data_IF_099875219527
#
_entry.id   IF_099875219527
#
_cell.length_a   1.000
_cell.length_b   1.000
_cell.length_c   1.000
_cell.angle_alpha   90.00
_cell.angle_beta   90.00
_cell.angle_gamma   90.00
#
_symmetry.space_group_name_H-M   'P 1'
#
loop_
_entity.id
_entity.type
_entity.pdbx_description
1 polymer ?
#
# COMPACT_ATOMS: atom_id res chain seq x y z
N UNK A 1 25.57 9.94 87.44
CA UNK A 1 25.23 10.56 86.11
C UNK A 1 26.19 9.42 84.66
N UNK A 2 24.64 9.38 84.77
CA UNK A 2 24.83 8.27 83.57
C UNK A 2 25.07 8.54 82.20
N UNK A 3 26.40 8.56 82.00
CA UNK A 3 27.12 8.31 80.21
C UNK A 3 26.44 7.14 79.37
N UNK A 4 25.82 6.18 80.10
CA UNK A 4 26.06 4.96 79.42
C UNK A 4 24.29 4.28 79.17
N UNK A 5 23.50 4.87 79.66
CA UNK A 5 22.09 5.14 79.35
C UNK A 5 21.61 5.74 77.93
N UNK A 6 22.55 6.90 78.05
CA UNK A 6 22.20 8.09 76.94
C UNK A 6 22.47 7.58 75.74
N UNK A 7 23.78 7.08 75.09
CA UNK A 7 24.56 6.92 74.24
C UNK A 7 23.49 5.17 73.88
N UNK A 8 22.76 4.69 74.48
CA UNK A 8 21.78 3.47 74.16
C UNK A 8 20.76 3.96 73.48
N UNK A 9 20.38 4.92 73.81
CA UNK A 9 18.84 5.40 73.57
C UNK A 9 19.40 6.01 72.28
N UNK A 10 20.42 6.93 72.11
CA UNK A 10 20.53 7.22 71.04
C UNK A 10 20.73 6.81 69.88
N UNK A 11 21.39 5.29 70.24
CA UNK A 11 21.99 4.33 69.25
C UNK A 11 20.35 3.68 68.48
N UNK A 12 19.14 3.65 69.39
CA UNK A 12 18.00 3.10 69.31
C UNK A 12 17.13 3.89 68.17
N UNK A 13 17.06 5.31 68.34
CA UNK A 13 16.64 6.20 67.55
C UNK A 13 17.22 6.55 66.00
N UNK A 14 18.46 6.21 66.21
CA UNK A 14 19.15 6.62 65.23
C UNK A 14 18.61 5.19 64.10
N UNK A 15 18.64 4.17 64.70
CA UNK A 15 18.19 2.91 63.73
C UNK A 15 16.61 2.68 62.89
N UNK A 16 15.86 3.44 64.06
CA UNK A 16 14.52 4.17 63.53
C UNK A 16 14.63 5.15 62.23
N UNK A 17 15.59 5.93 62.30
CA UNK A 17 15.44 7.20 60.82
C UNK A 17 16.34 6.18 59.28
N UNK A 18 17.03 5.53 59.85
CA UNK A 18 17.77 4.95 58.56
C UNK A 18 16.49 3.53 57.95
N UNK A 19 15.82 2.89 58.56
CA UNK A 19 14.77 2.45 57.82
C UNK A 19 13.97 2.97 57.06
N UNK A 20 13.58 3.95 57.50
CA UNK A 20 12.68 4.82 56.51
C UNK A 20 13.52 5.43 55.42
N UNK A 21 14.55 5.91 55.34
CA UNK A 21 15.69 6.12 54.23
C UNK A 21 15.48 5.20 53.33
N UNK A 22 15.68 4.29 53.74
CA UNK A 22 16.15 3.28 52.94
C UNK A 22 14.60 3.22 51.89
N UNK A 23 13.68 3.04 52.62
CA UNK A 23 12.12 2.77 51.73
C UNK A 23 11.91 3.88 50.53
N UNK A 24 12.32 4.99 50.92
CA UNK A 24 12.36 6.58 50.64
C UNK A 24 13.32 6.68 49.20
N UNK A 25 14.46 5.76 49.03
CA UNK A 25 15.72 6.05 48.37
C UNK A 25 15.12 4.62 47.17
N UNK A 26 14.73 3.47 48.27
CA UNK A 26 14.33 2.87 47.10
C UNK A 26 12.88 2.92 46.19
N UNK A 27 11.81 3.71 46.22
CA UNK A 27 11.07 4.61 45.75
C UNK A 27 11.63 5.47 44.73
N UNK A 28 11.95 5.74 45.41
CA UNK A 28 12.51 7.35 43.98
C UNK A 28 13.48 6.53 43.31
N UNK A 29 13.95 5.09 43.45
CA UNK A 29 14.48 4.83 41.63
C UNK A 29 13.61 3.70 41.22
N UNK A 30 12.97 2.74 41.88
CA UNK A 30 11.63 2.02 41.49
C UNK A 30 11.05 2.64 40.89
N UNK A 31 10.16 3.81 40.98
CA UNK A 31 9.26 4.15 40.44
C UNK A 31 10.04 5.50 38.60
N UNK A 32 11.04 5.66 38.97
CA UNK A 32 11.32 6.48 37.40
C UNK A 32 11.98 5.05 36.85
N UNK A 33 12.11 3.53 37.01
CA UNK A 33 12.62 2.51 36.94
C UNK A 33 11.60 2.04 35.54
N UNK A 34 10.89 2.14 36.82
CA UNK A 34 8.73 1.54 36.11
C UNK A 34 8.37 2.37 35.31
N UNK A 35 8.63 4.08 35.37
CA UNK A 35 8.20 4.70 34.41
C UNK A 35 9.35 4.31 32.44
N UNK A 36 10.85 4.23 32.52
CA UNK A 36 11.60 3.93 31.33
C UNK A 36 11.14 2.59 31.01
N UNK A 37 10.27 1.25 31.78
CA UNK A 37 9.98 0.12 31.14
C UNK A 37 8.59 0.39 31.12
N UNK A 38 8.13 0.82 31.05
CA UNK A 38 6.37 1.34 30.71
C UNK A 38 6.72 2.02 29.18
N UNK A 39 7.71 3.17 29.24
CA UNK A 39 8.09 3.66 28.01
C UNK A 39 8.73 2.92 26.80
N UNK A 40 9.59 2.14 27.64
CA UNK A 40 10.41 0.93 26.30
C UNK A 40 9.70 0.21 26.11
N UNK A 41 8.34 -0.98 26.56
CA UNK A 41 6.93 -1.00 26.17
C UNK A 41 6.14 -0.81 25.52
N UNK A 42 6.01 0.78 24.85
CA UNK A 42 5.40 1.28 24.72
C UNK A 42 5.86 1.80 23.37
N UNK A 43 7.45 1.68 23.18
CA UNK A 43 8.52 2.10 21.88
C UNK A 43 8.17 0.59 21.57
N UNK A 44 8.60 -0.26 22.12
CA UNK A 44 8.51 -2.00 21.61
C UNK A 44 7.06 -1.96 20.79
N UNK A 45 5.66 -2.06 21.53
CA UNK A 45 4.76 -1.99 20.57
C UNK A 45 4.66 -1.27 19.51
N UNK A 46 4.88 0.23 19.44
CA UNK A 46 5.07 0.53 18.48
C UNK A 46 5.66 0.12 17.26
N UNK A 47 6.93 -0.29 17.51
CA UNK A 47 8.29 -0.98 16.46
C UNK A 47 7.77 -2.03 15.87
N UNK A 48 7.18 -2.96 16.90
CA UNK A 48 6.37 -4.31 16.18
C UNK A 48 5.05 -3.91 15.40
N UNK A 49 4.34 -3.05 15.73
CA UNK A 49 3.08 -2.60 15.05
C UNK A 49 3.22 -1.61 13.99
N UNK A 50 4.42 -1.30 13.78
CA UNK A 50 4.73 -0.07 12.58
C UNK A 50 5.56 -1.41 11.55
N UNK A 51 5.92 -2.65 11.86
CA UNK A 51 6.41 -3.13 10.95
C UNK A 51 5.11 -4.26 10.51
N UNK A 52 4.22 -4.19 11.38
CA UNK A 52 3.25 -5.25 11.07
C UNK A 52 2.13 -4.17 10.54
N UNK A 53 1.83 -3.09 10.72
CA UNK A 53 1.01 -2.11 9.70
C UNK A 53 1.49 -1.96 8.40
N UNK A 54 2.69 -2.31 7.84
CA UNK A 54 2.58 -3.00 6.51
C UNK A 54 1.65 -4.24 5.90
N UNK A 55 1.35 -4.65 6.98
CA UNK A 55 0.24 -5.69 6.26
C UNK A 55 -0.84 -6.13 6.95
N UNK A 56 -1.59 -4.97 6.38
CA UNK A 56 -3.59 -5.95 6.96
C UNK A 56 -3.57 -6.87 5.96
N UNK A 57 -3.40 -7.68 7.35
CA UNK A 57 -3.78 -9.43 6.45
C UNK A 57 -4.86 -9.29 6.93
N UNK A 58 -6.31 -9.90 6.32
CA UNK A 58 -7.78 -10.40 6.65
C UNK A 58 -7.31 -11.42 6.42
N UNK A 59 -8.14 -12.57 7.22
CA UNK A 59 -7.94 -13.44 7.83
C UNK A 59 -7.56 -14.66 6.45
N UNK A 60 -6.28 -15.42 7.45
CA UNK A 60 -5.29 -16.35 6.57
C UNK A 60 -6.28 -17.46 6.19
N UNK A 61 -7.07 -18.00 5.58
CA UNK A 61 -7.60 -19.14 5.36
C UNK A 61 -6.67 -19.98 4.82
N UNK A 62 -5.58 -20.71 5.66
CA UNK A 62 -4.88 -21.64 4.43
C UNK A 62 -5.34 -23.33 4.80
N UNK A 63 -5.73 -23.68 2.98
CA UNK A 63 -6.10 -24.64 2.73
C UNK A 63 -4.55 -26.02 2.55
N UNK A 64 -4.57 -27.11 2.60
CA UNK A 64 -4.02 -27.65 2.03
C UNK A 64 -3.27 -27.46 0.80
N UNK A 65 -4.02 -26.48 -0.29
CA UNK A 65 -3.82 -26.64 -1.47
C UNK A 65 -3.97 -25.50 -2.31
N UNK A 66 -4.07 -24.47 -1.26
CA UNK A 66 -4.09 -23.02 -1.78
C UNK A 66 -3.87 -22.34 -0.40
N UNK A 67 -3.18 -20.74 -0.86
CA UNK A 67 -3.08 -19.78 0.48
C UNK A 67 -4.15 -18.34 -0.19
N UNK A 68 -5.15 -18.54 0.94
CA UNK A 68 -6.12 -16.97 0.12
C UNK A 68 -5.77 -16.11 1.27
N UNK A 69 -5.69 -14.65 0.62
CA UNK A 69 -5.52 -13.62 1.42
C UNK A 69 -6.90 -12.66 1.23
N UNK A 70 -7.90 -12.43 2.23
CA UNK A 70 -9.07 -11.63 2.06
C UNK A 70 -8.15 -10.30 2.17
N UNK A 71 -9.21 -9.29 1.57
CA UNK A 71 -9.05 -8.34 1.15
C UNK A 71 -7.77 -7.20 1.05
N UNK A 72 -6.35 -7.97 0.36
CA UNK A 72 -5.17 -7.81 0.11
C UNK A 72 -4.90 -6.25 -0.25
N UNK A 73 -4.14 -5.43 0.25
CA UNK A 73 -3.80 -4.04 -0.13
C UNK A 73 -2.34 -4.06 -0.37
N UNK A 74 -1.61 -3.61 -1.22
CA UNK A 74 -0.15 -3.13 -1.24
C UNK A 74 -0.28 -1.76 -1.82
N UNK A 75 1.15 -0.48 -1.17
CA UNK A 75 0.92 0.58 -1.67
C UNK A 75 2.50 0.70 -2.06
N UNK A 76 2.87 2.01 -2.69
CA UNK A 76 4.12 2.37 -3.36
C UNK A 76 4.42 3.41 -3.63
N UNK A 77 5.86 3.66 -3.91
CA UNK A 77 6.05 4.77 -5.38
C UNK A 77 6.76 4.13 -6.13
N UNK A 78 6.48 4.75 -7.04
CA UNK A 78 7.41 4.55 -8.56
C UNK A 78 8.66 5.57 -8.54
N UNK A 79 9.54 5.46 -9.69
CA UNK A 79 10.65 6.30 -9.58
C UNK A 79 10.48 7.21 -10.37
N UNK A 80 9.77 7.81 -10.59
CA UNK A 80 8.69 8.99 -11.15
C UNK A 80 8.34 10.02 -9.89
N UNK A 81 7.99 9.52 -9.07
CA UNK A 81 6.81 9.92 -7.77
C UNK A 81 5.99 9.70 -7.64
N UNK A 82 5.28 9.20 -8.57
CA UNK A 82 4.30 8.76 -8.54
C UNK A 82 3.67 7.39 -7.45
N UNK A 83 2.52 7.60 -6.63
CA UNK A 83 2.16 6.56 -5.34
C UNK A 83 0.81 5.74 -6.33
N UNK A 84 1.40 4.38 -5.99
CA UNK A 84 0.17 3.87 -6.39
C UNK A 84 -0.64 2.79 -5.22
N UNK A 85 -1.56 2.14 -5.29
CA UNK A 85 -2.40 1.65 -4.13
C UNK A 85 -2.77 0.05 -5.13
N UNK A 86 -2.65 -1.15 -5.31
CA UNK A 86 -3.10 -2.32 -5.71
C UNK A 86 -4.13 -2.82 -4.44
N UNK A 87 -5.10 -2.85 -4.54
CA UNK A 87 -6.21 -4.12 -3.92
C UNK A 87 -6.78 -4.73 -4.29
N UNK A 88 -7.49 -5.95 -3.78
CA UNK A 88 -8.40 -6.72 -4.11
C UNK A 88 -9.48 -7.62 -3.39
N UNK A 89 -10.57 -7.67 -3.35
CA UNK A 89 -11.67 -8.45 -2.75
C UNK A 89 -11.01 -9.58 -1.68
N UNK A 90 -9.68 -10.41 -2.92
CA UNK A 90 -9.64 -11.55 -2.69
C UNK A 90 -7.97 -12.05 -3.18
N UNK A 91 -6.95 -12.45 -3.05
CA UNK A 91 -5.63 -12.60 -3.45
C UNK A 91 -5.43 -14.15 -3.07
N UNK A 92 -5.09 -15.56 -3.93
CA UNK A 92 -4.92 -17.09 -4.03
C UNK A 92 -3.93 -17.24 -4.82
N UNK A 93 -2.92 -17.92 -4.05
CA UNK A 93 -1.64 -18.75 -4.52
C UNK A 93 -2.42 -20.11 -4.50
N UNK A 94 -1.83 -20.96 -5.68
CA UNK A 94 -1.93 -22.52 -5.19
C UNK A 94 -0.47 -22.60 -4.58
N UNK A 95 -0.23 -23.64 -3.97
CA UNK A 95 1.30 -23.90 -2.73
C UNK A 95 2.03 -24.71 -3.99
N UNK A 96 1.61 -25.33 -5.24
CA UNK A 96 2.64 -25.55 -6.15
C UNK A 96 3.21 -24.10 -6.98
N UNK A 97 2.21 -23.24 -7.22
CA UNK A 97 2.22 -22.07 -8.25
C UNK A 97 2.78 -20.89 -7.27
N UNK A 98 3.47 -20.87 -6.22
CA UNK A 98 3.21 -19.68 -5.06
C UNK A 98 3.57 -18.29 -6.26
N UNK A 99 4.09 -17.89 -7.02
CA UNK A 99 4.71 -16.60 -7.66
C UNK A 99 3.32 -15.94 -8.88
N UNK A 100 2.13 -16.82 -9.03
CA UNK A 100 1.08 -17.04 -9.28
C UNK A 100 0.07 -16.46 -8.56
N UNK A 101 -0.31 -15.32 -8.55
CA UNK A 101 -1.19 -14.83 -7.39
C UNK A 101 -2.29 -14.05 -8.21
N UNK A 102 -3.51 -15.00 -7.93
CA UNK A 102 -4.96 -14.93 -8.96
C UNK A 102 -5.52 -13.72 -7.70
N UNK A 103 -5.91 -12.44 -8.20
CA UNK A 103 -6.97 -11.06 -7.42
C UNK A 103 -8.11 -11.27 -8.06
N UNK A 104 -9.14 -11.20 -7.27
CA UNK A 104 -10.38 -11.01 -7.80
C UNK A 104 -10.76 -9.68 -7.26
N UNK A 105 -11.73 -9.08 -8.08
CA UNK A 105 -12.07 -7.34 -7.92
C UNK A 105 -10.82 -6.81 -7.64
N UNK A 106 -9.77 -6.93 -8.47
CA UNK A 106 -8.88 -6.19 -8.31
C UNK A 106 -8.87 -4.34 -8.69
N UNK A 107 -7.88 -3.61 -7.97
CA UNK A 107 -8.51 -2.71 -8.04
C UNK A 107 -6.99 -1.48 -8.10
N UNK A 108 -6.52 -0.54 -8.67
CA UNK A 108 -5.00 -0.11 -9.06
C UNK A 108 -5.70 1.08 -8.57
N UNK A 109 -5.38 2.29 -8.08
CA UNK A 109 -5.03 3.36 -7.92
C UNK A 109 -3.79 4.13 -7.89
N UNK A 110 -3.38 5.41 -8.68
CA UNK A 110 -2.50 6.10 -8.74
C UNK A 110 -2.55 7.57 -8.89
N UNK A 111 -1.64 8.09 -8.41
CA UNK A 111 -1.60 9.36 -7.99
C UNK A 111 -0.24 10.02 -8.47
N UNK A 112 -0.24 11.14 -10.05
CA UNK A 112 0.87 11.27 -10.15
C UNK A 112 1.33 12.69 -9.14
N UNK A 113 2.32 12.98 -9.08
CA UNK A 113 3.21 14.34 -8.46
C UNK A 113 2.71 15.93 -9.06
N UNK A 114 1.85 15.52 -10.23
CA UNK A 114 1.51 16.51 -11.77
C UNK A 114 -0.35 16.91 -10.57
N UNK A 115 -0.49 15.78 -10.05
CA UNK A 115 -2.08 16.03 -8.91
C UNK A 115 -3.48 15.10 -9.81
N UNK A 116 -2.70 14.38 -10.97
CA UNK A 116 -3.84 13.85 -11.73
C UNK A 116 -3.90 12.56 -11.15
N UNK A 117 -5.06 12.22 -10.78
CA UNK A 117 -5.21 10.52 -10.51
C UNK A 117 -5.27 9.44 -11.30
N UNK A 118 -5.46 8.45 -11.11
CA UNK A 118 -5.81 7.49 -12.62
C UNK A 118 -6.35 6.19 -11.60
N UNK A 119 -7.02 5.33 -12.23
CA UNK A 119 -7.98 4.40 -11.82
C UNK A 119 -8.05 3.49 -12.34
N UNK A 120 -7.67 1.73 -11.50
CA UNK A 120 -7.91 0.87 -13.15
C UNK A 120 -8.57 -0.50 -12.31
N UNK A 121 -9.44 -0.97 -12.97
CA UNK A 121 -10.55 -1.67 -12.21
C UNK A 121 -10.43 -3.19 -13.42
N UNK A 122 -10.14 -4.56 -12.59
CA UNK A 122 -10.21 -5.72 -13.42
C UNK A 122 -11.15 -6.48 -12.54
N UNK A 123 -11.82 -7.22 -13.24
CA UNK A 123 -12.77 -8.07 -12.57
C UNK A 123 -11.99 -9.37 -11.96
N UNK A 124 -11.15 -9.82 -12.77
CA UNK A 124 -9.49 -10.75 -12.17
C UNK A 124 -8.84 -10.44 -13.29
N UNK A 125 -7.18 -10.25 -12.10
CA UNK A 125 -6.07 -10.12 -12.50
C UNK A 125 -5.26 -11.63 -12.36
N UNK A 126 -3.86 -11.24 -12.73
CA UNK A 126 -3.06 -11.85 -12.15
C UNK A 126 -1.59 -11.45 -11.88
N UNK A 127 -1.25 -11.49 -10.89
CA UNK A 127 -0.08 -10.79 -10.14
C UNK A 127 1.25 -12.33 -10.66
N UNK A 128 2.00 -11.78 -11.97
CA UNK A 128 2.98 -13.30 -12.14
C UNK A 128 4.61 -12.05 -10.93
N UNK A 129 4.33 -12.59 -9.99
CA UNK A 129 5.77 -12.12 -8.86
C UNK A 129 7.46 -12.28 -9.72
N UNK A 130 7.51 -13.22 -10.73
CA UNK A 130 9.03 -14.28 -10.86
C UNK A 130 8.96 -13.27 -12.24
N UNK A 131 8.31 -12.69 -13.11
CA UNK A 131 8.11 -12.22 -14.38
C UNK A 131 8.11 -10.26 -14.17
N UNK A 132 7.75 -10.45 -12.93
CA UNK A 132 6.90 -9.15 -12.12
C UNK A 132 6.11 -8.49 -13.26
N UNK A 133 4.83 -9.11 -13.92
CA UNK A 133 3.98 -8.42 -14.75
C UNK A 133 2.77 -8.48 -14.05
N UNK A 134 1.66 -7.88 -14.11
CA UNK A 134 0.32 -7.96 -13.95
C UNK A 134 -0.74 -8.28 -15.23
N UNK A 135 -1.27 -9.40 -14.89
CA UNK A 135 -1.77 -10.18 -16.48
C UNK A 135 -3.81 -9.60 -16.37
N UNK A 136 -4.11 -9.13 -17.31
CA UNK A 136 -5.75 -9.07 -16.95
C UNK A 136 -5.81 -9.58 -18.42
N UNK A 137 -6.63 -11.07 -18.30
CA UNK A 137 -6.66 -11.64 -19.53
C UNK A 137 -8.84 -11.89 -20.28
N UNK A 138 -9.11 -10.37 -19.36
CA UNK A 138 -10.11 -9.66 -19.88
C UNK A 138 -10.16 -8.49 -19.70
N UNK A 139 -11.36 -7.68 -19.31
CA UNK A 139 -10.90 -6.03 -19.34
C UNK A 139 -10.82 -5.52 -18.42
N UNK A 140 -9.96 -4.59 -18.51
CA UNK A 140 -9.38 -4.02 -17.51
C UNK A 140 -10.74 -2.52 -17.57
N UNK A 141 -11.11 -1.86 -16.85
CA UNK A 141 -11.98 -0.38 -16.95
C UNK A 141 -10.74 0.61 -15.94
N UNK A 142 -10.95 1.70 -16.87
CA UNK A 142 -9.99 2.45 -16.88
C UNK A 142 -10.16 4.09 -16.88
N UNK A 143 -9.67 4.70 -15.84
CA UNK A 143 -10.84 6.15 -15.51
C UNK A 143 -9.28 6.77 -14.71
N UNK A 144 -9.37 8.18 -15.06
CA UNK A 144 -8.30 9.62 -14.87
C UNK A 144 -9.38 10.68 -13.79
N UNK A 145 -8.49 11.71 -13.23
CA UNK A 145 -9.27 12.22 -12.80
C UNK A 145 -9.54 13.36 -13.77
N UNK A 146 -8.97 13.26 -14.93
CA UNK A 146 -9.32 14.59 -15.87
C UNK A 146 -10.76 14.18 -17.14
N UNK A 147 -11.32 13.03 -16.29
CA UNK A 147 -12.46 12.61 -17.23
C UNK A 147 -12.03 11.92 -18.23
N UNK A 148 -10.97 11.04 -18.75
CA UNK A 148 -10.71 10.41 -19.45
C UNK A 148 -11.21 8.85 -18.63
N UNK A 149 -11.87 7.71 -19.78
CA UNK A 149 -12.77 6.77 -19.45
C UNK A 149 -12.90 5.45 -20.20
N UNK A 150 -12.52 4.37 -19.67
CA UNK A 150 -12.73 3.67 -21.19
C UNK A 150 -12.22 2.14 -20.48
N UNK A 151 -11.75 0.87 -21.29
CA UNK A 151 -11.62 -0.56 -21.35
C UNK A 151 -10.57 -0.38 -22.22
N UNK A 152 -9.69 -1.99 -21.60
CA UNK A 152 -8.33 -2.06 -22.36
C UNK A 152 -9.01 -4.28 -22.17
N UNK A 153 -8.25 -4.81 -23.41
CA UNK A 153 -8.63 -6.23 -23.28
C UNK A 153 -7.40 -6.48 -23.36
N UNK A 154 -7.29 -8.07 -22.90
CA UNK A 154 -6.07 -8.65 -22.77
C UNK A 154 -4.73 -7.76 -22.33
N UNK A 155 -4.63 -7.34 -21.42
CA UNK A 155 -3.82 -6.75 -20.86
C UNK A 155 -2.56 -6.66 -20.38
N UNK A 156 -1.24 -6.78 -20.14
CA UNK A 156 -0.65 -6.99 -19.67
C UNK A 156 0.55 -5.65 -18.83
N UNK A 157 0.72 -5.85 -17.74
CA UNK A 157 1.74 -4.21 -17.03
C UNK A 157 3.08 -5.22 -17.02
N UNK A 158 4.20 -4.52 -17.69
CA UNK A 158 5.77 -4.67 -16.77
C UNK A 158 6.02 -4.19 -15.67
N UNK A 159 6.12 -4.63 -14.29
CA UNK A 159 6.34 -2.95 -13.38
C UNK A 159 7.89 -2.94 -14.03
N UNK A 160 8.87 -4.02 -13.98
CA UNK A 160 10.53 -3.53 -14.55
C UNK A 160 10.22 -2.47 -15.65
N UNK A 161 9.75 -2.23 -16.64
CA UNK A 161 9.45 -1.88 -17.64
C UNK A 161 9.04 -0.80 -17.80
N UNK A 162 8.02 -0.22 -16.59
CA UNK A 162 6.80 0.10 -16.61
C UNK A 162 6.19 0.50 -17.71
N UNK A 163 5.55 -0.70 -18.55
CA UNK A 163 5.15 -0.79 -19.73
C UNK A 163 3.96 -1.92 -19.67
N UNK A 164 2.97 -0.74 -20.20
CA UNK A 164 1.78 -1.55 -20.54
C UNK A 164 1.30 -1.91 -22.45
N UNK A 165 1.01 -3.47 -22.13
CA UNK A 165 0.62 -4.04 -23.69
C UNK A 165 -0.58 -4.71 -23.31
N UNK A 166 -1.84 -4.28 -24.37
CA UNK A 166 -3.30 -4.80 -24.52
C UNK A 166 -3.16 -5.03 -25.65
N UNK A 167 -3.15 -6.28 -26.08
CA UNK A 167 -3.67 -7.06 -27.41
C UNK A 167 -4.97 -6.96 -27.67
N UNK A 168 -6.31 -6.87 -26.87
CA UNK A 168 -7.42 -6.86 -27.15
C UNK A 168 -7.83 -5.55 -27.72
N UNK A 169 -9.50 -5.43 -27.84
CA UNK A 169 -9.79 -4.15 -28.18
C UNK A 169 -9.46 -3.04 -26.83
N UNK A 170 -9.42 -1.80 -27.39
CA UNK A 170 -9.40 -0.79 -26.68
C UNK A 170 -10.45 0.42 -26.75
N UNK A 171 -11.26 1.22 -26.19
CA UNK A 171 -12.19 1.99 -25.84
C UNK A 171 -11.88 3.28 -25.36
N UNK A 172 -11.56 4.12 -25.45
CA UNK A 172 -11.27 5.11 -24.73
C UNK A 172 -12.47 6.67 -25.14
N UNK A 173 -12.73 7.68 -23.86
CA UNK A 173 -13.46 8.81 -24.30
C UNK A 173 -12.68 9.28 -23.58
N UNK A 174 -12.56 10.74 -23.68
CA UNK A 174 -12.06 11.68 -23.32
C UNK A 174 -13.07 13.01 -22.59
N UNK A 175 -12.77 14.05 -21.47
CA UNK A 175 -13.16 15.25 -21.35
C UNK A 175 -14.18 15.74 -22.60
N UNK A 176 -12.96 15.73 -23.66
CA UNK A 176 -13.29 16.61 -24.73
C UNK A 176 -14.41 16.56 -25.61
N UNK A 177 -14.31 14.81 -25.49
CA UNK A 177 -15.78 14.62 -26.23
C UNK A 177 -14.59 13.54 -27.30
N UNK A 178 -13.56 13.33 -27.32
CA UNK A 178 -12.86 12.87 -28.51
C UNK A 178 -12.96 11.21 -27.76
N UNK A 179 -13.17 10.05 -28.68
CA UNK A 179 -13.53 9.17 -28.29
C UNK A 179 -12.41 8.05 -29.59
N UNK A 180 -12.17 6.93 -28.79
CA UNK A 180 -11.13 6.01 -29.79
C UNK A 180 -11.45 4.64 -29.52
N UNK A 181 -11.00 4.03 -30.73
CA UNK A 181 -11.74 2.59 -30.74
C UNK A 181 -10.38 1.82 -31.25
N UNK A 182 -9.65 1.43 -31.00
CA UNK A 182 -8.61 0.39 -31.60
C UNK A 182 -8.84 -1.11 -31.18
N UNK A 183 -7.74 -1.50 -31.65
CA UNK A 183 -7.62 -3.12 -31.48
C UNK A 183 -6.53 -3.86 -30.81
N UNK A 184 -5.68 -2.24 -29.96
CA UNK A 184 -5.00 -3.11 -29.18
C UNK A 184 -4.51 -1.53 -28.81
N UNK A 185 -3.22 -1.57 -27.62
CA UNK A 185 -2.40 -0.54 -26.94
C UNK A 185 -1.28 -0.75 -26.80
N UNK A 186 0.12 -0.32 -26.85
CA UNK A 186 1.02 0.33 -25.62
C UNK A 186 1.58 1.57 -25.25
N UNK A 187 1.56 1.37 -23.92
CA UNK A 187 1.94 2.85 -23.44
C UNK A 187 3.80 2.48 -23.20
N UNK A 188 4.29 3.55 -23.56
CA UNK A 188 6.05 3.13 -23.56
C UNK A 188 6.91 5.06 -22.50
N UNK A 189 7.20 4.17 -20.95
CA UNK A 189 7.35 5.05 -20.37
C UNK A 189 8.33 6.13 -20.39
N UNK A 190 9.29 5.71 -21.68
CA UNK A 190 10.23 6.56 -21.86
C UNK A 190 9.88 7.97 -22.98
N UNK A 191 8.98 7.11 -23.98
CA UNK A 191 8.70 8.36 -24.60
C UNK A 191 7.46 8.88 -24.26
N UNK A 192 6.98 8.34 -22.97
CA UNK A 192 5.50 8.89 -22.53
C UNK A 192 4.22 8.87 -23.53
N UNK A 193 4.41 7.88 -24.52
CA UNK A 193 3.42 7.42 -25.42
C UNK A 193 2.68 6.74 -25.72
N UNK A 194 1.32 6.54 -25.75
CA UNK A 194 0.40 5.65 -26.15
C UNK A 194 0.20 5.35 -27.51
N UNK A 195 0.15 4.20 -27.59
CA UNK A 195 0.64 3.98 -29.13
C UNK A 195 -0.91 3.10 -29.43
N UNK A 196 -1.41 3.40 -30.38
CA UNK A 196 -3.16 2.39 -30.67
C UNK A 196 -2.74 1.89 -31.76
N UNK A 197 -3.24 0.17 -31.89
CA UNK A 197 -3.16 -0.37 -33.88
C UNK A 197 -4.56 -0.11 -34.13
N UNK A 198 -4.98 -0.01 -34.87
CA UNK A 198 -5.69 0.17 -35.98
C UNK A 198 -7.14 0.70 -35.57
N UNK A 199 -6.68 2.19 -34.96
CA UNK A 199 -7.19 2.90 -34.38
C UNK A 199 -8.20 3.97 -35.29
N UNK A 200 -9.51 4.00 -34.47
CA UNK A 200 -10.75 4.99 -35.03
C UNK A 200 -10.80 6.01 -34.13
N UNK A 201 -10.45 7.14 -33.98
CA UNK A 201 -10.38 8.58 -33.23
C UNK A 201 -11.86 9.18 -33.88
N UNK A 202 -12.73 9.50 -32.99
CA UNK A 202 -13.70 10.77 -33.32
C UNK A 202 -13.67 11.92 -32.76
N UNK A 203 -13.69 12.60 -33.33
CA UNK A 203 -13.81 14.11 -32.65
C UNK A 203 -14.57 14.79 -32.59
N UNK A 204 -15.23 15.20 -31.44
CA UNK A 204 -16.59 16.26 -31.58
C UNK A 204 -16.34 17.66 -32.83
N UNK A 205 -15.08 17.79 -32.66
CA UNK A 205 -14.74 19.38 -33.65
C UNK A 205 -13.37 18.80 -34.14
N UNK A 206 -13.16 19.14 -35.83
CA UNK A 206 -12.64 19.00 -36.45
C UNK A 206 -11.65 20.51 -36.08
N UNK A 207 -10.54 20.75 -36.25
CA UNK A 207 -10.00 21.87 -36.99
C UNK A 207 -10.32 22.52 -38.14
N UNK A 208 -10.90 23.32 -38.26
CA UNK A 208 -11.67 24.04 -39.35
C UNK A 208 -13.15 23.95 -39.54
N UNK A 209 -14.05 23.25 -38.71
CA UNK A 209 -15.59 23.02 -38.85
C UNK A 209 -16.02 24.95 -38.64
N UNK A 210 -15.20 25.51 -37.59
CA UNK A 210 -15.99 26.96 -37.65
C UNK A 210 -15.52 27.96 -38.50
N UNK A 211 -15.28 27.73 -39.21
CA UNK A 211 -15.25 28.44 -40.77
C UNK A 211 -16.08 28.30 -42.11
N UNK A 212 -17.29 28.53 -41.61
CA UNK A 212 -18.44 28.69 -42.86
C UNK A 212 -19.05 29.62 -41.87
N UNK A 213 -18.98 31.39 -42.53
CA UNK A 213 -20.22 32.29 -42.40
C UNK A 213 -21.50 31.83 -43.22
#
# INVERSE_FOLDING_TARGET
MDLHADAAQRLAVYRGLQSRNRVVAILRLAIPALGVVALAALLLQIYISSQTSRFGIGQIVVSAESVMVEAPEYSGLLDNGTAYRVSATAAQAAVDATDRIGLTDAHLTMKRPDGVSMEVRAPRALLDTTNQLVVVEDVAHVGNSQGTTGTIYDSVFDYVAQKLVGEGPVTLDHADGTHIVAGGVTYDPVGLVWTFSHATVTLPDTPGARSAP
#
